data_IF_291617455926
#
_entry.id   IF_291617455926
#
_cell.length_a   1.000
_cell.length_b   1.000
_cell.length_c   1.000
_cell.angle_alpha   90.00
_cell.angle_beta   90.00
_cell.angle_gamma   90.00
#
_symmetry.space_group_name_H-M   'P 1'
#
loop_
_entity.id
_entity.type
_entity.pdbx_description
1 polymer ?
#
# COMPACT_ATOMS: atom_id res chain seq x y z
N UNK A 1 -13.12 3.07 -5.61
CA UNK A 1 -11.96 3.39 -4.81
C UNK A 1 -11.16 1.70 -4.58
N UNK A 2 -9.54 1.98 -5.05
CA UNK A 2 -9.40 0.63 -4.68
C UNK A 2 -8.23 0.44 -3.01
N UNK A 3 -8.34 -0.22 -2.06
CA UNK A 3 -7.42 -0.58 -1.02
C UNK A 3 -6.37 -1.22 -1.37
N UNK A 4 -4.97 -0.79 -0.93
CA UNK A 4 -3.85 -1.02 -1.15
C UNK A 4 -3.09 -1.58 -0.11
N UNK A 5 -3.39 -2.65 0.57
CA UNK A 5 -2.42 -3.20 1.80
C UNK A 5 -1.37 -3.23 2.08
N UNK A 6 -0.63 -3.09 2.23
CA UNK A 6 0.75 -3.38 2.66
C UNK A 6 0.70 -4.45 3.96
N UNK A 7 1.52 -5.66 3.59
CA UNK A 7 1.37 -6.95 4.43
C UNK A 7 2.71 -6.43 5.64
N UNK A 8 2.14 -6.81 7.07
CA UNK A 8 0.66 -7.07 7.44
C UNK A 8 0.41 -6.36 8.10
N UNK A 9 0.78 -5.24 8.54
CA UNK A 9 -0.06 -4.20 9.22
C UNK A 9 -1.31 -3.16 8.53
N UNK A 10 -0.84 -3.30 7.37
CA UNK A 10 -1.90 -2.54 6.29
C UNK A 10 -3.34 -3.44 6.24
N UNK A 11 -3.44 -4.71 6.48
CA UNK A 11 -4.36 -5.95 6.74
C UNK A 11 -5.52 -5.00 7.93
N UNK A 12 -5.08 -4.74 8.91
CA UNK A 12 -6.28 -4.44 9.87
C UNK A 12 -7.14 -3.33 9.39
N UNK A 13 -6.54 -2.52 8.56
CA UNK A 13 -7.35 -1.44 8.05
C UNK A 13 -8.38 -2.01 6.66
N UNK A 14 -8.14 -3.16 6.40
CA UNK A 14 -8.91 -3.85 5.19
C UNK A 14 -10.48 -3.82 5.34
N UNK A 15 -10.79 -3.93 6.39
CA UNK A 15 -12.22 -4.41 7.13
C UNK A 15 -13.29 -3.13 7.07
N UNK A 16 -12.33 -2.16 7.59
CA UNK A 16 -12.56 -0.66 8.18
C UNK A 16 -13.10 0.03 6.73
N UNK A 17 -12.42 -0.14 5.46
CA UNK A 17 -12.38 0.66 4.16
C UNK A 17 -14.15 -0.34 3.75
N UNK A 18 -14.13 -1.36 4.04
CA UNK A 18 -15.24 -2.47 3.14
C UNK A 18 -16.21 -2.08 3.48
N UNK A 19 -15.85 -1.73 4.84
CA UNK A 19 -17.47 -1.29 5.77
C UNK A 19 -18.04 -0.23 5.24
N UNK A 20 -17.11 0.91 5.40
CA UNK A 20 -17.62 2.38 4.34
C UNK A 20 -18.02 1.99 2.92
N UNK A 21 -16.95 1.68 1.84
CA UNK A 21 -17.09 1.12 0.43
C UNK A 21 -17.18 0.03 0.46
N UNK A 22 -18.15 -0.55 0.50
CA UNK A 22 -18.79 -2.10 -0.09
C UNK A 22 -18.06 -2.94 -1.29
N UNK A 23 -17.46 -1.70 -2.61
CA UNK A 23 -17.65 -2.50 -3.43
C UNK A 23 -16.17 -1.85 -3.87
N UNK A 24 -15.50 -1.95 -2.43
CA UNK A 24 -13.91 -1.34 -2.63
C UNK A 24 -13.11 -2.95 -2.93
N UNK A 25 -12.15 -2.01 -3.94
CA UNK A 25 -11.22 -4.09 -4.26
C UNK A 25 -9.84 -3.58 -3.43
N UNK A 26 -9.43 -4.70 -2.88
CA UNK A 26 -8.20 -4.96 -2.09
C UNK A 26 -6.94 -5.56 -2.58
N UNK A 27 -6.28 -4.67 -2.94
CA UNK A 27 -4.80 -5.25 -3.70
C UNK A 27 -3.76 -5.53 -2.44
N UNK A 28 -2.72 -6.11 -2.28
CA UNK A 28 -2.19 -6.45 -1.63
C UNK A 28 -0.16 -6.71 -2.08
N UNK A 29 0.23 -5.96 -1.11
CA UNK A 29 1.96 -5.92 -1.42
C UNK A 29 2.36 -6.48 0.00
N UNK A 30 3.36 -7.37 -0.36
CA UNK A 30 4.36 -7.64 1.12
C UNK A 30 5.89 -7.24 0.33
N UNK A 31 6.26 -5.98 1.44
CA UNK A 31 7.38 -5.49 1.11
C UNK A 31 8.34 -6.24 2.67
N UNK A 32 9.45 -6.27 2.54
CA UNK A 32 10.09 -6.87 3.43
C UNK A 32 11.54 -6.10 3.26
N UNK A 33 12.27 -5.86 4.41
CA UNK A 33 13.67 -5.26 3.92
C UNK A 33 14.70 -6.36 4.55
N UNK A 34 15.32 -6.45 3.26
CA UNK A 34 16.58 -7.31 3.75
C UNK A 34 17.43 -7.35 4.24
N UNK A 35 17.80 -7.88 5.33
CA UNK A 35 18.61 -7.95 6.73
C UNK A 35 20.38 -7.45 6.16
N UNK A 36 20.47 -8.34 5.30
CA UNK A 36 21.49 -8.10 5.01
C UNK A 36 22.40 -6.83 3.93
N UNK A 37 21.58 -6.00 3.04
CA UNK A 37 21.66 -5.29 2.52
C UNK A 37 20.77 -3.85 2.67
N UNK A 38 20.01 -3.98 3.57
CA UNK A 38 18.87 -3.31 4.22
C UNK A 38 17.98 -2.50 3.47
N UNK A 39 17.63 -3.09 2.03
CA UNK A 39 16.99 -2.30 1.47
C UNK A 39 15.49 -3.49 1.04
N UNK A 40 14.48 -2.31 1.51
CA UNK A 40 13.38 -3.15 0.77
C UNK A 40 13.26 -3.45 -0.57
N UNK A 41 12.84 -4.79 0.22
CA UNK A 41 12.46 -6.01 -1.44
C UNK A 41 10.81 -6.35 -1.58
N UNK A 42 10.13 -6.64 -2.98
CA UNK A 42 9.10 -6.75 -2.97
C UNK A 42 8.98 -8.35 -3.06
N UNK A 43 8.20 -9.00 -2.18
CA UNK A 43 8.20 -10.43 -1.92
C UNK A 43 6.76 -10.89 -2.41
N UNK A 44 5.68 -9.90 -2.78
CA UNK A 44 4.04 -10.31 -3.34
C UNK A 44 3.54 -9.44 -3.69
N UNK A 45 3.03 -9.33 -4.74
CA UNK A 45 2.15 -8.58 -5.12
C UNK A 45 0.97 -9.13 -5.66
N UNK A 46 -0.33 -8.42 -5.39
CA UNK A 46 -1.38 -8.92 -6.08
C UNK A 46 -2.18 -7.57 -5.88
N UNK A 47 -2.52 -7.20 -7.28
CA UNK A 47 -2.90 -5.63 -7.54
C UNK A 47 -4.43 -6.03 -8.85
N UNK A 48 -5.39 -5.46 -8.38
CA UNK A 48 -6.62 -5.78 -9.93
C UNK A 48 -6.17 -5.20 -10.82
N UNK A 49 -7.01 -5.65 -11.74
CA UNK A 49 -6.64 -5.78 -13.33
C UNK A 49 -6.51 -4.12 -13.85
N UNK A 50 -7.43 -3.17 -13.07
CA UNK A 50 -7.98 -1.99 -13.42
C UNK A 50 -7.43 -1.09 -12.41
N UNK A 51 -6.34 -0.96 -12.00
CA UNK A 51 -5.44 -0.37 -10.59
C UNK A 51 -5.61 0.90 -11.43
N UNK A 52 -4.95 0.89 -12.88
CA UNK A 52 -4.16 1.84 -13.12
C UNK A 52 -5.39 3.35 -13.32
N UNK A 53 -6.80 2.94 -13.20
CA UNK A 53 -7.88 3.84 -13.24
C UNK A 53 -8.35 4.43 -12.23
N UNK A 54 -8.28 3.27 -10.99
CA UNK A 54 -9.01 3.59 -9.60
C UNK A 54 -8.16 4.56 -8.88
N UNK A 55 -8.24 5.39 -8.07
CA UNK A 55 -8.16 6.16 -6.73
C UNK A 55 -7.61 5.11 -5.49
N UNK A 56 -6.51 4.84 -5.17
CA UNK A 56 -5.49 3.88 -4.85
C UNK A 56 -5.21 4.33 -3.22
N UNK A 57 -5.49 3.76 -2.43
CA UNK A 57 -5.15 3.86 -0.85
C UNK A 57 -4.53 2.93 -0.37
N UNK A 58 -3.03 3.59 -0.11
CA UNK A 58 -2.30 2.97 0.62
C UNK A 58 -2.25 2.49 1.83
N UNK A 59 -2.79 0.96 2.25
CA UNK A 59 -2.68 1.14 4.07
C UNK A 59 -1.65 0.31 4.81
N UNK A 60 -1.77 1.42 5.45
CA UNK A 60 -0.10 0.77 6.00
C UNK A 60 -0.40 1.18 7.43
N UNK A 61 -0.93 0.70 8.61
CA UNK A 61 -0.83 1.30 10.27
C UNK A 61 0.19 2.24 10.68
N UNK A 62 1.18 1.77 10.65
CA UNK A 62 2.45 2.32 11.17
C UNK A 62 3.56 2.68 10.65
N UNK A 63 4.18 3.92 10.47
CA UNK A 63 5.22 4.43 8.89
C UNK A 63 6.30 5.04 10.07
N UNK A 64 7.19 3.80 10.14
CA UNK A 64 8.63 4.42 10.84
C UNK A 64 9.47 5.52 9.83
N UNK A 65 10.30 4.66 8.82
CA UNK A 65 10.93 5.27 8.22
C UNK A 65 10.34 5.34 7.01
N UNK A 66 9.00 5.51 6.27
CA UNK A 66 8.69 5.35 4.91
C UNK A 66 8.90 4.50 3.72
N UNK A 67 10.35 3.73 3.80
CA UNK A 67 10.69 3.04 3.32
C UNK A 67 10.02 1.81 2.31
N UNK A 68 9.13 0.92 2.80
CA UNK A 68 7.47 0.28 2.39
C UNK A 68 6.86 1.02 2.06
N UNK A 69 6.51 2.12 2.20
CA UNK A 69 5.34 3.04 1.57
C UNK A 69 5.40 3.65 0.21
N UNK A 70 7.24 3.69 0.34
CA UNK A 70 8.13 4.75 -0.97
C UNK A 70 8.02 3.50 -2.02
N UNK A 71 8.94 2.17 -1.63
CA UNK A 71 8.45 1.35 -2.28
C UNK A 71 7.21 0.58 -2.83
N UNK A 72 6.00 0.80 -2.15
CA UNK A 72 4.28 0.53 -2.40
C UNK A 72 4.02 1.56 -3.42
N UNK A 73 4.40 2.59 -3.08
CA UNK A 73 4.30 3.96 -4.22
C UNK A 73 4.85 3.70 -5.27
N UNK A 74 6.52 3.11 -5.35
CA UNK A 74 7.19 3.03 -6.79
C UNK A 74 6.37 1.50 -7.35
N UNK A 75 5.76 0.93 -6.86
CA UNK A 75 5.32 -0.58 -7.09
C UNK A 75 3.94 -0.12 -8.41
N UNK A 76 3.72 0.59 -8.04
CA UNK A 76 1.85 1.19 -8.38
C UNK A 76 2.46 2.31 -9.37
N UNK A 77 3.00 2.91 -9.61
CA UNK A 77 3.64 3.87 -10.39
C UNK A 77 3.67 3.06 -11.50
N UNK A 78 4.79 1.75 -11.56
CA UNK A 78 5.44 1.18 -12.26
C UNK A 78 3.75 0.34 -12.87
N UNK A 79 2.59 -0.27 -12.25
CA UNK A 79 1.88 -0.08 -12.65
C UNK A 79 1.19 0.90 -13.59
N UNK A 80 1.07 2.08 -13.65
CA UNK A 80 0.39 3.29 -14.43
C UNK A 80 -0.46 4.06 -13.60
N UNK A 81 -0.37 3.85 -11.92
CA UNK A 81 -0.99 4.02 -11.36
C UNK A 81 -0.95 5.94 -11.25
N UNK A 82 -1.72 6.68 -11.24
CA UNK A 82 -1.04 8.20 -11.70
C UNK A 82 -0.88 8.86 -10.51
N UNK A 83 0.37 9.75 -10.08
CA UNK A 83 0.58 10.01 -8.70
C UNK A 83 0.01 10.71 -7.86
N UNK A 84 -1.44 11.57 -8.30
CA UNK A 84 -2.15 12.49 -8.16
C UNK A 84 -3.31 11.51 -7.49
N UNK A 85 -3.31 9.72 -7.93
CA UNK A 85 -4.91 9.16 -7.63
C UNK A 85 -4.09 8.51 -6.28
N UNK A 86 -3.02 8.66 -5.80
CA UNK A 86 -2.50 7.44 -4.83
C UNK A 86 -2.33 8.34 -3.23
N UNK A 87 -3.22 7.90 -2.53
CA UNK A 87 -3.40 8.73 -0.73
C UNK A 87 -2.76 7.75 -0.35
N UNK A 88 -1.65 7.76 0.87
CA UNK A 88 -1.11 6.94 1.69
C UNK A 88 -1.77 7.38 3.45
N UNK A 89 -2.76 6.07 3.84
CA UNK A 89 -3.94 6.33 5.07
C UNK A 89 -2.88 5.23 5.74
N UNK A 90 -2.60 6.15 6.84
CA UNK A 90 -1.53 5.83 8.41
C UNK A 90 -2.39 5.86 9.48
N UNK A 91 -2.27 4.98 10.81
CA UNK A 91 -2.83 5.40 11.83
C UNK A 91 -1.42 6.41 12.57
N UNK A 92 -0.47 5.94 13.04
CA UNK A 92 0.78 6.43 13.36
C UNK A 92 2.14 7.23 12.39
N UNK A 93 2.36 7.94 12.17
CA UNK A 93 4.07 8.21 11.52
C UNK A 93 4.63 9.02 12.88
N UNK A 94 6.24 8.25 12.34
CA UNK A 94 6.68 8.95 12.31
C UNK A 94 7.67 10.33 11.65
N UNK A 95 8.12 11.37 12.90
CA UNK A 95 8.80 12.20 11.70
C UNK A 95 10.48 12.15 11.17
N UNK A 96 11.07 11.04 11.31
CA UNK A 96 12.40 10.75 10.93
C UNK A 96 13.25 11.25 10.45
#
# INVERSE_FOLDING_TARGET
ICGVSIIRAGECLEPALIEVHKDAKIGKILIQTNPMTGEPELHYLRLPRDIARAYVLILDATIATGAAALMAIRVLLDHNVPEEKIALLSLLVSKQ
#
